data_IF_851771731017
#
_entry.id   IF_851771731017
#
_cell.length_a   1.000
_cell.length_b   1.000
_cell.length_c   1.000
_cell.angle_alpha   90.00
_cell.angle_beta   90.00
_cell.angle_gamma   90.00
#
_symmetry.space_group_name_H-M   'P 1'
#
loop_
_entity.id
_entity.type
_entity.pdbx_description
1 polymer ?
#
# COMPACT_ATOMS: atom_id res chain seq x y z
N UNK A 1 -3.79 -24.19 42.16
CA UNK A 1 -4.68 -23.82 40.81
C UNK A 1 -3.88 -22.47 40.80
N UNK A 2 -2.66 -22.32 39.32
CA UNK A 2 -1.82 -21.41 39.25
C UNK A 2 -2.15 -21.26 37.45
N UNK A 3 -2.97 -20.64 37.00
CA UNK A 3 -2.90 -20.39 35.67
C UNK A 3 -2.21 -19.12 34.77
N UNK A 4 -1.20 -19.53 34.08
CA UNK A 4 -0.03 -19.29 33.66
C UNK A 4 0.10 -18.39 32.59
N UNK A 5 0.71 -17.02 32.74
CA UNK A 5 0.52 -16.28 31.43
C UNK A 5 1.60 -16.49 30.69
N UNK A 6 1.29 -16.58 29.51
CA UNK A 6 2.29 -16.66 28.46
C UNK A 6 2.51 -15.85 27.83
N UNK A 7 3.43 -15.36 28.20
CA UNK A 7 4.12 -13.72 27.54
C UNK A 7 4.98 -14.54 26.18
N UNK A 8 4.58 -14.18 25.15
CA UNK A 8 5.46 -14.44 23.21
C UNK A 8 6.09 -13.27 23.31
N UNK A 9 7.41 -13.71 23.76
CA UNK A 9 8.49 -12.53 23.21
C UNK A 9 9.72 -13.43 22.60
N UNK A 10 10.45 -12.70 21.62
CA UNK A 10 11.37 -13.28 20.93
C UNK A 10 11.62 -14.19 19.97
N UNK A 11 11.27 -14.33 18.36
CA UNK A 11 12.34 -14.79 17.63
C UNK A 11 12.55 -14.02 16.64
N UNK A 12 13.42 -12.88 16.95
CA UNK A 12 13.97 -12.69 15.66
C UNK A 12 14.85 -13.45 15.31
N UNK A 13 15.25 -14.09 14.42
CA UNK A 13 15.99 -14.81 12.99
C UNK A 13 15.13 -16.03 12.55
N UNK A 14 14.86 -15.36 11.21
CA UNK A 14 14.37 -16.70 10.05
C UNK A 14 14.27 -15.55 8.47
N UNK A 15 15.09 -14.90 8.81
CA UNK A 15 15.15 -14.59 6.78
C UNK A 15 16.37 -15.16 6.26
N UNK A 16 16.21 -16.55 6.24
CA UNK A 16 17.28 -17.37 4.94
C UNK A 16 16.60 -18.12 4.76
N UNK A 17 16.60 -18.88 3.63
CA UNK A 17 16.13 -20.10 2.58
C UNK A 17 14.68 -20.26 2.28
N UNK A 18 14.09 -19.77 1.15
CA UNK A 18 13.44 -20.12 0.19
C UNK A 18 13.97 -20.14 -1.05
N UNK A 19 15.16 -20.17 -1.67
CA UNK A 19 16.05 -20.38 -2.85
C UNK A 19 15.22 -21.58 -3.64
N UNK A 20 13.72 -21.54 -4.21
CA UNK A 20 13.69 -22.25 -5.61
C UNK A 20 14.70 -21.87 -6.52
N UNK A 21 15.32 -23.21 -7.44
CA UNK A 21 15.10 -22.73 -8.67
C UNK A 21 14.07 -22.74 -9.47
N UNK A 22 13.81 -20.93 -9.57
CA UNK A 22 13.03 -20.74 -10.86
C UNK A 22 13.71 -20.18 -11.64
N UNK A 23 12.98 -20.19 -13.19
CA UNK A 23 13.08 -20.18 -14.65
C UNK A 23 13.88 -18.54 -14.19
N UNK A 24 15.15 -18.65 -15.34
CA UNK A 24 15.56 -17.40 -15.54
C UNK A 24 14.79 -16.17 -15.37
N UNK A 25 14.59 -15.18 -14.77
CA UNK A 25 13.43 -14.25 -14.08
C UNK A 25 14.42 -13.65 -13.51
N UNK A 26 14.25 -12.50 -13.57
CA UNK A 26 15.05 -11.58 -12.66
C UNK A 26 13.97 -11.01 -11.58
N UNK A 27 14.16 -11.54 -10.20
CA UNK A 27 13.36 -11.54 -9.40
C UNK A 27 13.90 -10.59 -8.34
N UNK A 28 12.83 -9.12 -8.41
CA UNK A 28 13.56 -8.06 -7.20
C UNK A 28 12.63 -8.24 -6.26
N UNK A 29 13.58 -8.03 -4.76
CA UNK A 29 12.85 -7.67 -3.47
C UNK A 29 13.08 -6.77 -2.87
N UNK A 30 12.04 -5.67 -2.76
CA UNK A 30 12.39 -4.17 -1.96
C UNK A 30 11.28 -4.26 -0.82
N UNK A 31 12.03 -4.00 0.32
CA UNK A 31 11.03 -3.62 1.43
C UNK A 31 11.39 -2.76 1.89
N UNK A 32 10.70 -2.21 3.03
CA UNK A 32 10.62 -1.50 4.23
C UNK A 32 9.82 -1.23 5.20
N UNK A 33 9.96 -0.20 6.28
CA UNK A 33 9.45 -0.61 7.52
C UNK A 33 9.88 0.88 8.27
N UNK A 34 8.38 1.73 8.82
CA UNK A 34 8.47 2.84 9.37
C UNK A 34 7.85 2.87 11.10
N UNK A 35 8.89 2.87 11.67
CA UNK A 35 8.75 2.94 13.07
C UNK A 35 8.25 4.48 13.99
N UNK A 36 7.01 4.64 14.13
CA UNK A 36 6.48 5.59 14.71
C UNK A 36 6.29 5.87 16.86
N UNK A 37 6.67 6.18 17.40
CA UNK A 37 6.07 6.57 18.62
C UNK A 37 5.25 7.90 19.20
N UNK A 38 4.29 7.47 20.25
CA UNK A 38 3.73 8.88 20.28
C UNK A 38 2.79 8.41 21.33
N UNK A 39 2.13 9.59 21.84
CA UNK A 39 1.60 9.49 23.39
C UNK A 39 0.94 10.82 23.24
N UNK A 40 -0.62 10.87 23.95
CA UNK A 40 -1.10 11.56 24.08
C UNK A 40 -0.78 12.70 25.26
N UNK A 41 -0.77 13.50 25.60
CA UNK A 41 -0.51 14.65 26.43
C UNK A 41 -1.98 15.38 26.36
N UNK A 42 -2.74 14.96 27.78
CA UNK A 42 -3.70 15.04 28.42
C UNK A 42 -4.21 15.26 29.77
N UNK A 43 -5.10 15.92 30.19
CA UNK A 43 -5.44 16.39 31.62
C UNK A 43 -6.32 15.73 31.94
N UNK A 44 -7.01 14.38 30.92
CA UNK A 44 -8.32 13.81 30.84
C UNK A 44 -8.00 12.25 30.58
N UNK A 45 -8.44 11.86 31.36
CA UNK A 45 -8.11 10.59 31.37
C UNK A 45 -8.79 9.27 30.22
N UNK A 46 -9.45 10.11 29.15
CA UNK A 46 -10.68 9.46 28.83
C UNK A 46 -10.26 9.40 27.16
N UNK A 47 -9.56 10.56 26.60
CA UNK A 47 -9.21 11.21 25.39
C UNK A 47 -7.97 10.21 24.79
N UNK A 48 -8.42 9.51 23.56
CA UNK A 48 -7.97 8.65 22.83
C UNK A 48 -7.91 10.00 21.30
N UNK A 49 -6.36 10.29 20.51
CA UNK A 49 -6.26 11.31 19.17
C UNK A 49 -6.00 10.38 18.05
N UNK A 50 -6.37 9.79 17.34
CA UNK A 50 -5.98 9.37 16.11
C UNK A 50 -5.49 7.64 16.53
N UNK A 51 -5.85 7.33 17.71
CA UNK A 51 -5.14 5.75 17.94
C UNK A 51 -3.75 5.91 19.33
N UNK A 52 -3.39 7.27 19.32
CA UNK A 52 -2.85 7.84 20.76
C UNK A 52 -3.59 7.61 21.97
N UNK A 53 -3.05 7.12 23.28
CA UNK A 53 -3.59 7.54 24.62
C UNK A 53 -2.69 8.14 25.17
N UNK A 54 -2.58 8.51 26.44
CA UNK A 54 -1.49 8.88 27.57
C UNK A 54 -0.44 7.69 27.85
N UNK A 55 -0.86 7.13 27.07
CA UNK A 55 0.90 5.91 27.12
C UNK A 55 1.56 6.12 25.98
N UNK A 56 2.89 5.78 26.05
CA UNK A 56 3.62 5.79 24.91
C UNK A 56 3.35 4.69 24.17
N UNK A 57 2.88 4.53 22.68
CA UNK A 57 2.73 3.28 21.51
C UNK A 57 3.42 3.52 20.51
N UNK A 58 3.63 2.61 20.42
CA UNK A 58 4.64 2.67 19.02
C UNK A 58 3.92 1.90 17.91
N UNK A 59 2.36 1.83 18.15
CA UNK A 59 1.58 0.81 16.87
C UNK A 59 0.88 1.55 15.47
N UNK A 60 0.00 2.58 16.53
CA UNK A 60 -0.55 3.62 15.47
C UNK A 60 -0.20 3.94 13.98
N UNK A 61 1.17 4.39 13.82
CA UNK A 61 1.70 4.76 12.82
C UNK A 61 3.04 4.11 12.16
N UNK A 62 3.09 2.83 12.58
CA UNK A 62 3.82 2.12 12.51
C UNK A 62 3.53 0.84 11.39
N UNK A 63 4.41 0.66 10.43
CA UNK A 63 4.31 0.02 9.16
C UNK A 63 5.29 -0.78 8.77
N UNK A 64 5.01 -1.86 7.99
CA UNK A 64 6.16 -2.43 6.96
C UNK A 64 6.12 -2.80 5.48
N UNK A 65 6.44 -2.86 4.48
CA UNK A 65 6.37 -3.57 3.57
C UNK A 65 7.22 -4.75 2.64
N UNK A 66 6.39 -5.45 1.88
CA UNK A 66 7.35 -5.81 1.22
C UNK A 66 6.93 -6.13 -0.44
N UNK A 67 7.70 -5.72 -1.75
CA UNK A 67 7.53 -5.24 -2.87
C UNK A 67 8.39 -6.72 -3.35
N UNK A 68 7.44 -7.06 -4.41
CA UNK A 68 8.19 -8.35 -5.39
C UNK A 68 7.86 -7.88 -6.57
N UNK A 69 9.30 -8.16 -7.48
CA UNK A 69 8.84 -7.82 -8.92
C UNK A 69 9.40 -8.82 -9.97
N UNK A 70 9.04 -9.19 -10.46
CA UNK A 70 9.69 -10.61 -11.35
C UNK A 70 9.58 -9.73 -12.61
N UNK A 71 10.73 -10.31 -14.01
CA UNK A 71 10.48 -9.87 -15.24
C UNK A 71 10.39 -11.52 -16.35
N UNK A 72 9.29 -11.37 -16.53
CA UNK A 72 8.65 -12.53 -17.01
C UNK A 72 8.98 -13.09 -18.68
N UNK A 73 10.15 -12.19 -19.13
CA UNK A 73 10.37 -11.75 -20.01
C UNK A 73 9.12 -11.42 -21.29
N UNK A 74 9.83 -10.99 -22.62
CA UNK A 74 8.83 -10.37 -23.80
C UNK A 74 7.86 -9.31 -23.35
N UNK A 75 8.48 -8.33 -22.41
CA UNK A 75 7.85 -6.87 -22.00
C UNK A 75 6.83 -7.39 -21.22
N UNK A 76 6.58 -9.24 -20.61
CA UNK A 76 6.03 -8.86 -19.57
C UNK A 76 6.39 -9.01 -17.80
N UNK A 77 5.53 -8.26 -17.19
CA UNK A 77 6.27 -8.32 -15.57
C UNK A 77 5.19 -8.52 -14.78
N UNK A 78 5.18 -8.98 -13.49
CA UNK A 78 4.63 -9.68 -12.38
C UNK A 78 5.18 -8.17 -10.84
N UNK A 79 4.56 -7.45 -10.41
CA UNK A 79 4.48 -6.72 -9.20
C UNK A 79 3.34 -6.97 -7.99
N UNK A 80 4.23 -7.37 -7.50
CA UNK A 80 3.09 -7.51 -5.89
C UNK A 80 3.13 -6.99 -4.46
N UNK A 81 2.68 -6.22 -3.88
CA UNK A 81 2.87 -5.93 -2.54
C UNK A 81 2.29 -6.44 -1.52
N UNK A 82 2.81 -6.56 -0.64
CA UNK A 82 1.55 -7.04 0.59
C UNK A 82 2.59 -5.66 1.98
N UNK A 83 1.63 -5.23 2.68
CA UNK A 83 1.68 -4.04 3.90
C UNK A 83 1.00 -4.45 4.91
N UNK A 84 1.59 -4.31 6.25
CA UNK A 84 1.25 -4.30 7.45
C UNK A 84 1.21 -2.97 8.32
N UNK A 85 -0.10 -2.82 8.78
CA UNK A 85 -0.27 -1.26 9.54
C UNK A 85 -0.37 -1.76 11.00
N UNK A 86 0.39 -1.24 12.21
CA UNK A 86 -0.13 -1.63 13.24
C UNK A 86 -1.48 -0.58 13.83
N UNK A 87 -2.24 0.13 12.83
CA UNK A 87 -3.51 0.58 13.17
C UNK A 87 -4.40 -0.65 13.00
N UNK A 88 -3.91 -1.64 12.06
CA UNK A 88 -4.78 -2.47 12.00
C UNK A 88 -4.23 -3.61 12.32
N UNK A 89 -3.57 -3.75 13.77
CA UNK A 89 -2.69 -4.90 14.38
C UNK A 89 -1.87 -5.71 13.64
N UNK A 90 -1.00 -4.96 12.63
CA UNK A 90 0.18 -5.36 12.21
C UNK A 90 -0.88 -6.61 10.76
N UNK A 91 -2.05 -6.59 10.65
CA UNK A 91 -2.65 -7.53 9.61
C UNK A 91 -2.17 -7.08 8.46
N UNK A 92 -1.46 -8.25 7.66
CA UNK A 92 -0.88 -8.19 6.40
C UNK A 92 -1.85 -8.11 5.12
N UNK A 93 -2.33 -6.91 4.05
CA UNK A 93 -2.46 -6.98 3.17
C UNK A 93 -2.18 -6.57 2.13
N UNK A 94 -2.53 -7.00 0.97
CA UNK A 94 -1.90 -7.25 -0.43
C UNK A 94 -2.43 -6.08 -1.06
N UNK A 95 -1.69 -5.00 -1.26
CA UNK A 95 -2.03 -3.27 -1.34
C UNK A 95 -2.19 -3.37 -2.63
N UNK A 96 -1.34 -3.95 -3.59
CA UNK A 96 -1.54 -4.09 -4.97
C UNK A 96 -0.53 -5.49 -5.71
N UNK A 97 -1.15 -6.37 -6.66
CA UNK A 97 -0.83 -7.40 -7.37
C UNK A 97 -0.90 -7.28 -8.81
N UNK A 98 -0.56 -7.13 -9.83
CA UNK A 98 -0.60 -6.73 -11.31
C UNK A 98 0.01 -7.44 -12.17
N UNK A 99 -0.24 -7.76 -13.20
CA UNK A 99 0.80 -7.73 -14.48
C UNK A 99 1.26 -6.88 -15.33
N UNK A 100 2.21 -6.30 -15.89
CA UNK A 100 1.88 -5.29 -16.78
C UNK A 100 2.95 -6.18 -17.92
N UNK A 101 2.38 -5.58 -19.45
CA UNK A 101 2.83 -6.30 -20.66
C UNK A 101 2.76 -4.27 -21.02
N UNK A 102 4.37 -4.29 -21.88
CA UNK A 102 4.59 -3.67 -22.35
C UNK A 102 4.98 -3.16 -23.71
N UNK A 103 3.90 -3.02 -24.42
CA UNK A 103 2.98 -3.63 -25.58
C UNK A 103 3.90 -2.48 -26.57
N UNK A 104 4.86 -1.44 -26.34
CA UNK A 104 5.49 -0.93 -26.94
C UNK A 104 6.39 0.28 -26.03
N UNK A 105 7.41 0.50 -26.22
CA UNK A 105 8.80 2.07 -25.54
C UNK A 105 7.78 2.95 -24.95
N UNK A 106 6.81 3.08 -25.24
CA UNK A 106 5.58 4.39 -25.26
C UNK A 106 3.90 3.77 -24.34
N UNK A 107 4.00 2.76 -24.34
CA UNK A 107 2.62 2.17 -24.20
C UNK A 107 2.28 0.46 -23.54
N UNK A 108 1.64 0.79 -21.92
CA UNK A 108 2.06 -0.33 -20.85
C UNK A 108 0.64 -0.39 -20.64
N UNK A 109 0.13 -1.74 -20.49
CA UNK A 109 -0.64 -2.44 -19.94
C UNK A 109 -0.81 -3.20 -18.91
N UNK A 110 -1.60 -2.55 -17.56
CA UNK A 110 -1.82 -3.30 -16.17
C UNK A 110 -2.71 -3.97 -16.44
N UNK A 111 -2.92 -4.74 -15.63
CA UNK A 111 -4.15 -5.96 -15.74
C UNK A 111 -3.96 -6.59 -13.99
N UNK A 112 -4.96 -6.33 -12.99
CA UNK A 112 -5.23 -6.66 -11.75
C UNK A 112 -5.41 -5.54 -10.90
N UNK A 113 -4.83 -5.76 -9.55
CA UNK A 113 -5.29 -4.76 -8.33
C UNK A 113 -4.24 -3.61 -8.57
N UNK A 114 -4.48 -2.77 -8.67
CA UNK A 114 -3.43 -1.42 -8.80
C UNK A 114 -4.31 -0.17 -8.11
N UNK A 115 -3.23 0.60 -7.96
CA UNK A 115 -3.14 1.41 -7.11
C UNK A 115 -4.22 2.70 -7.73
N UNK A 116 -5.11 3.41 -7.36
CA UNK A 116 -5.73 4.34 -7.84
C UNK A 116 -5.03 5.98 -8.06
N UNK A 117 -4.08 6.53 -8.87
CA UNK A 117 -3.44 7.78 -8.65
C UNK A 117 -4.54 9.17 -8.62
N UNK A 118 -5.34 9.10 -7.51
CA UNK A 118 -6.27 10.05 -7.10
C UNK A 118 -5.30 11.23 -6.79
N UNK A 119 -4.53 11.17 -5.92
CA UNK A 119 -3.87 12.34 -5.92
C UNK A 119 -2.37 11.91 -5.65
N UNK A 120 -1.94 13.35 -5.25
CA UNK A 120 -0.53 13.23 -5.26
C UNK A 120 0.41 11.81 -4.58
N UNK A 121 -0.26 11.73 -3.52
CA UNK A 121 1.12 10.90 -2.56
C UNK A 121 0.22 9.17 -2.76
N UNK A 122 -0.76 9.08 -3.74
CA UNK A 122 -1.02 7.89 -3.76
C UNK A 122 -0.32 6.72 -3.97
N UNK A 123 1.00 7.02 -4.77
CA UNK A 123 1.51 5.60 -4.87
C UNK A 123 2.68 5.63 -4.38
N UNK A 124 3.21 6.31 -2.79
CA UNK A 124 3.68 6.23 -1.93
C UNK A 124 3.16 6.78 0.11
N UNK A 125 1.96 6.30 0.27
CA UNK A 125 1.13 6.91 1.06
C UNK A 125 1.67 5.66 2.20
N UNK A 126 1.91 4.58 2.24
CA UNK A 126 2.43 3.78 3.19
C UNK A 126 4.16 4.14 3.49
N UNK A 127 4.99 4.99 2.55
CA UNK A 127 6.56 4.80 2.65
C UNK A 127 6.58 5.96 3.37
N UNK A 128 6.79 6.25 4.63
CA UNK A 128 7.22 7.31 5.61
C UNK A 128 8.20 8.59 5.11
N UNK A 129 9.10 7.77 4.72
CA UNK A 129 10.71 8.71 4.05
C UNK A 129 9.86 9.83 3.14
N UNK A 130 8.59 9.15 2.28
CA UNK A 130 8.36 9.99 1.07
C UNK A 130 7.67 11.29 0.95
N UNK A 131 7.35 11.71 2.30
CA UNK A 131 6.64 12.69 2.51
C UNK A 131 7.14 13.46 3.85
N UNK A 132 7.13 14.78 4.00
CA UNK A 132 8.20 15.41 5.35
C UNK A 132 7.04 15.33 6.27
N UNK A 133 6.02 15.26 6.14
CA UNK A 133 4.73 14.31 7.95
C UNK A 133 4.91 13.73 8.26
N UNK A 134 4.31 13.22 9.33
CA UNK A 134 4.93 11.85 10.15
C UNK A 134 3.18 11.43 9.53
N UNK A 135 2.16 11.73 9.06
CA UNK A 135 0.83 11.15 8.53
C UNK A 135 0.17 12.80 7.88
N UNK A 136 -0.09 12.20 6.63
CA UNK A 136 -0.71 12.28 5.40
C UNK A 136 -2.12 12.81 5.74
N UNK A 137 -2.83 14.35 5.49
CA UNK A 137 -3.95 14.45 5.46
C UNK A 137 -5.42 13.72 5.45
N UNK A 138 -5.77 13.32 6.50
CA UNK A 138 -6.79 12.26 6.56
C UNK A 138 -8.03 12.83 5.52
N UNK A 139 -8.53 14.14 5.68
CA UNK A 139 -9.74 14.71 4.98
C UNK A 139 -9.61 14.49 3.35
N UNK A 140 -8.19 14.11 3.37
CA UNK A 140 -7.86 13.91 1.64
C UNK A 140 -7.94 12.41 1.37
N UNK A 141 -6.81 11.01 2.20
CA UNK A 141 -6.35 10.23 2.00
C UNK A 141 -7.27 9.11 2.86
N UNK A 142 -7.99 9.22 3.35
CA UNK A 142 -8.65 8.84 4.85
C UNK A 142 -9.98 7.90 4.29
N UNK A 143 -9.98 8.28 2.52
CA UNK A 143 -11.53 8.20 2.19
C UNK A 143 -11.43 6.48 1.86
N UNK A 144 -10.25 5.48 1.62
CA UNK A 144 -10.06 4.20 1.80
C UNK A 144 -10.25 4.12 0.03
N UNK A 145 -10.41 4.85 -1.15
CA UNK A 145 -10.04 4.72 -2.63
C UNK A 145 -8.90 4.67 -3.19
N UNK A 146 -8.15 3.14 -2.77
CA UNK A 146 -6.52 3.42 -3.06
C UNK A 146 -6.10 2.41 -4.26
N UNK A 147 -7.17 1.40 -4.33
CA UNK A 147 -6.96 0.39 -4.96
C UNK A 147 -7.98 0.37 -5.87
N UNK A 148 -8.12 0.17 -6.88
CA UNK A 148 -8.75 -1.07 -7.84
C UNK A 148 -8.32 -1.92 -8.75
N UNK A 149 -9.53 -2.86 -8.76
CA UNK A 149 -9.49 -4.31 -9.55
C UNK A 149 -9.56 -3.91 -11.18
N UNK A 150 -8.68 -4.36 -11.85
CA UNK A 150 -9.05 -3.84 -13.43
C UNK A 150 -8.14 -3.74 -14.45
N UNK A 151 -7.99 -2.75 -15.05
CA UNK A 151 -7.25 -2.46 -16.76
C UNK A 151 -7.17 -1.03 -16.54
N UNK A 152 -5.36 -0.87 -16.43
CA UNK A 152 -4.96 0.44 -16.66
C UNK A 152 -4.24 0.51 -17.67
N UNK A 153 -4.41 1.54 -19.09
CA UNK A 153 -3.29 1.61 -20.11
C UNK A 153 -3.01 2.95 -19.89
N UNK A 154 -1.29 2.70 -20.24
CA UNK A 154 -0.63 3.68 -19.80
C UNK A 154 0.19 4.27 -20.82
N UNK A 155 0.35 5.44 -21.16
CA UNK A 155 0.99 6.24 -22.60
C UNK A 155 1.63 7.05 -22.13
N UNK A 156 3.60 7.22 -22.05
CA UNK A 156 4.32 8.09 -21.98
C UNK A 156 5.08 8.20 -23.15
N UNK A 157 4.51 9.75 -23.49
CA UNK A 157 5.64 9.86 -24.46
C UNK A 157 6.24 11.30 -24.59
N UNK A 158 7.91 11.66 -24.85
CA UNK A 158 8.47 12.67 -24.86
C UNK A 158 8.11 13.39 -26.25
N UNK A 159 7.80 14.68 -25.95
CA UNK A 159 7.48 15.71 -27.09
C UNK A 159 8.47 16.76 -27.01
N UNK A 160 9.64 17.08 -27.53
CA UNK A 160 10.24 17.66 -27.38
C UNK A 160 10.77 17.92 -26.15
N UNK A 161 10.90 19.04 -25.38
CA UNK A 161 11.52 19.01 -24.20
C UNK A 161 10.78 18.69 -22.92
N UNK A 162 9.08 18.34 -23.51
CA UNK A 162 7.96 17.77 -22.56
C UNK A 162 7.70 15.97 -22.08
N UNK A 163 7.59 15.72 -20.95
CA UNK A 163 6.76 14.38 -20.71
C UNK A 163 5.68 14.39 -20.91
N UNK A 164 4.79 13.39 -21.24
CA UNK A 164 3.45 13.63 -21.32
C UNK A 164 2.97 12.13 -20.54
N UNK A 165 2.48 11.68 -20.04
CA UNK A 165 1.65 10.69 -19.54
C UNK A 165 -0.02 10.52 -19.16
N UNK A 166 -0.15 9.74 -20.40
CA UNK A 166 -1.94 9.62 -20.17
C UNK A 166 -2.05 8.17 -19.68
N UNK A 167 -3.10 8.31 -18.47
CA UNK A 167 -3.46 7.20 -17.75
C UNK A 167 -4.99 7.08 -18.11
N UNK A 168 -5.38 5.70 -18.70
CA UNK A 168 -6.73 5.38 -18.75
C UNK A 168 -7.14 4.18 -17.97
N UNK A 169 -8.23 4.10 -16.99
CA UNK A 169 -8.35 3.00 -16.28
C UNK A 169 -9.58 2.24 -16.07
N UNK A 170 -10.30 0.90 -16.38
CA UNK A 170 -11.47 0.90 -16.02
C UNK A 170 -11.54 -0.77 -15.17
N UNK A 171 -12.35 -0.89 -14.48
CA UNK A 171 -12.42 -1.48 -13.34
C UNK A 171 -13.26 -1.79 -12.18
N UNK A 172 -13.11 -2.22 -11.30
CA UNK A 172 -14.30 -2.17 -9.69
C UNK A 172 -13.43 -1.69 -8.88
N UNK A 173 -14.06 -0.98 -7.70
CA UNK A 173 -13.65 -0.73 -6.50
C UNK A 173 -14.55 -0.89 -5.16
N UNK A 174 -13.55 -2.06 -4.75
CA UNK A 174 -14.47 -2.31 -3.78
C UNK A 174 -13.53 -1.59 -2.38
N UNK A 175 -13.87 -1.45 -0.96
CA UNK A 175 -13.80 -0.47 -0.09
C UNK A 175 -14.40 -0.69 1.14
N UNK A 176 -13.81 -0.91 2.27
CA UNK A 176 -14.44 -0.86 3.67
C UNK A 176 -13.77 -0.03 4.20
N UNK A 177 -14.80 1.17 4.53
CA UNK A 177 -14.16 2.58 5.02
C UNK A 177 -14.88 2.53 6.75
N UNK A 178 -14.62 3.05 7.78
CA UNK A 178 -15.23 3.78 9.15
C UNK A 178 -16.11 5.23 8.60
N UNK A 179 -17.14 5.01 8.80
CA UNK A 179 -17.89 6.40 8.84
C UNK A 179 -18.05 7.31 10.51
N UNK A 180 -17.52 7.75 10.98
CA UNK A 180 -18.05 8.44 11.90
C UNK A 180 -18.78 7.23 13.35
N UNK A 181 -17.44 6.07 13.26
CA UNK A 181 -17.44 4.95 13.97
C UNK A 181 -18.62 3.68 12.68
N UNK A 182 -19.42 3.67 12.04
CA UNK A 182 -20.21 2.83 11.21
C UNK A 182 -19.47 2.41 10.22
N UNK A 183 -18.93 0.81 10.28
CA UNK A 183 -18.64 -0.04 8.98
C UNK A 183 -19.43 0.10 7.35
N UNK A 184 -19.08 1.01 6.69
CA UNK A 184 -19.53 1.37 5.35
C UNK A 184 -19.05 0.86 4.53
N UNK A 185 -19.58 -0.25 3.36
CA UNK A 185 -18.64 -0.93 2.27
C UNK A 185 -19.00 -0.26 1.07
N UNK A 186 -17.80 0.37 0.27
CA UNK A 186 -18.29 1.37 -0.93
C UNK A 186 -17.73 0.38 -1.86
N UNK A 187 -18.86 -0.21 -2.59
CA UNK A 187 -18.61 -0.83 -3.72
C UNK A 187 -19.49 0.01 -5.11
N UNK A 188 -18.06 -0.08 -6.43
CA UNK A 188 -17.96 0.63 -7.34
C UNK A 188 -17.93 -0.54 -8.48
N UNK A 189 -19.46 -0.70 -8.72
CA UNK A 189 -19.51 -2.47 -9.82
C UNK A 189 -18.50 -1.98 -10.83
N UNK A 190 -18.09 -0.75 -11.42
CA UNK A 190 -17.77 -0.13 -12.87
C UNK A 190 -17.42 0.89 -12.73
N UNK A 191 -16.10 1.52 -13.10
CA UNK A 191 -15.69 2.59 -12.77
C UNK A 191 -15.12 2.88 -14.57
N UNK A 192 -15.01 4.32 -14.95
CA UNK A 192 -13.93 4.37 -15.85
C UNK A 192 -13.19 5.75 -15.49
N UNK A 193 -11.45 6.02 -15.56
CA UNK A 193 -10.81 7.09 -14.89
C UNK A 193 -10.00 7.42 -16.05
N UNK A 194 -9.67 8.42 -16.37
CA UNK A 194 -8.37 9.15 -17.19
C UNK A 194 -7.55 10.26 -16.60
N UNK A 195 -6.53 10.31 -16.35
CA UNK A 195 -5.56 11.24 -16.08
C UNK A 195 -4.41 11.66 -17.39
N UNK A 196 -4.00 12.84 -17.10
CA UNK A 196 -2.63 13.29 -17.86
C UNK A 196 -1.66 14.02 -16.83
#
# INVERSE_FOLDING_TARGET
MKNCTIQVSLLASAIGLIATPALATDIRIDGFANIVAGQMISDTDDGSLYGYDEDLSFSPESNYGIQFRGDLQEGLSVTAQIVGRGSEEFDATVTWAYLTYEINDELSLKAGRSRVPYFIYSDFLDIGYAYHWIRPPQAVYGLGFENQDGLTLEHLKDIGDWTSRITVMAGRLDTNTDLDGTDVTLKILNQVGAAW
#
